data_IF_368183398308
#
_entry.id   IF_368183398308
#
_cell.length_a   1.000
_cell.length_b   1.000
_cell.length_c   1.000
_cell.angle_alpha   90.00
_cell.angle_beta   90.00
_cell.angle_gamma   90.00
#
_symmetry.space_group_name_H-M   'P 1'
#
loop_
_entity.id
_entity.type
_entity.pdbx_description
1 polymer ?
#
# COMPACT_ATOMS: atom_id res chain seq x y z
N UNK A 1 -37.83 30.73 2.38
CA UNK A 1 -37.83 30.17 2.39
C UNK A 1 -36.13 29.59 3.15
N UNK A 2 -35.62 29.00 4.03
CA UNK A 2 -34.65 29.18 5.22
C UNK A 2 -33.83 27.75 3.85
N UNK A 3 -32.77 28.93 3.48
CA UNK A 3 -31.52 27.83 2.08
C UNK A 3 -30.07 27.52 3.33
N UNK A 4 -30.55 27.43 4.51
CA UNK A 4 -29.03 27.05 5.10
C UNK A 4 -29.65 26.25 6.49
N UNK A 5 -28.35 25.76 6.11
CA UNK A 5 -28.43 24.52 7.32
C UNK A 5 -28.29 24.99 9.15
N UNK A 6 -28.96 24.56 9.94
CA UNK A 6 -28.64 24.78 11.52
C UNK A 6 -27.30 25.21 11.95
N UNK A 7 -26.50 26.65 12.07
CA UNK A 7 -25.26 26.23 12.70
C UNK A 7 -24.92 25.72 13.35
N UNK A 8 -25.50 25.19 14.53
CA UNK A 8 -25.07 24.28 15.40
C UNK A 8 -25.04 23.15 15.08
N UNK A 9 -25.72 22.74 14.15
CA UNK A 9 -25.85 21.11 13.12
C UNK A 9 -24.67 21.15 12.29
N UNK A 10 -24.18 22.10 11.90
CA UNK A 10 -22.54 22.42 10.92
C UNK A 10 -21.58 22.72 12.29
N UNK A 11 -21.29 22.97 13.35
CA UNK A 11 -20.40 23.10 13.97
C UNK A 11 -20.25 21.52 14.55
N UNK A 12 -21.48 20.97 14.95
CA UNK A 12 -21.13 19.44 15.41
C UNK A 12 -20.81 18.09 14.37
N UNK A 13 -21.19 18.54 12.99
CA UNK A 13 -20.66 17.68 11.97
C UNK A 13 -19.18 18.43 11.57
N UNK A 14 -18.93 19.13 11.17
CA UNK A 14 -17.60 19.56 11.55
C UNK A 14 -16.25 19.44 12.50
N UNK A 15 -17.30 19.18 13.87
CA UNK A 15 -16.39 18.53 14.69
C UNK A 15 -15.86 16.86 14.40
N UNK A 16 -16.95 16.11 14.48
CA UNK A 16 -17.02 14.53 13.98
C UNK A 16 -15.99 14.30 12.83
N UNK A 17 -16.14 15.38 11.86
CA UNK A 17 -15.39 15.29 10.72
C UNK A 17 -13.84 15.35 10.87
N UNK A 18 -13.54 16.13 11.20
CA UNK A 18 -12.34 16.26 11.75
C UNK A 18 -11.50 15.65 12.55
N UNK A 19 -11.88 14.92 13.62
CA UNK A 19 -11.99 14.09 14.23
C UNK A 19 -11.62 12.47 13.57
N UNK A 20 -12.45 12.01 12.54
CA UNK A 20 -12.39 10.84 11.77
C UNK A 20 -11.16 11.41 10.86
N UNK A 21 -11.03 12.56 10.25
CA UNK A 21 -10.16 12.59 9.36
C UNK A 21 -8.83 12.89 10.26
N UNK A 22 -8.34 13.25 11.20
CA UNK A 22 -7.30 13.53 11.95
C UNK A 22 -6.67 12.09 11.98
N UNK A 23 -7.64 10.75 12.82
CA UNK A 23 -7.39 9.12 12.93
C UNK A 23 -6.92 8.84 11.15
N UNK A 24 -8.11 9.12 10.23
CA UNK A 24 -7.07 9.12 8.72
C UNK A 24 -6.12 9.05 8.82
N UNK A 25 -5.83 10.71 8.65
CA UNK A 25 -4.65 11.12 8.19
C UNK A 25 -3.65 10.75 8.98
N UNK A 26 -3.64 10.16 10.19
CA UNK A 26 -2.54 10.02 10.78
C UNK A 26 -1.84 8.14 10.28
N UNK A 27 -3.18 7.66 10.40
CA UNK A 27 -3.22 6.22 9.60
C UNK A 27 -3.13 6.22 8.47
N UNK A 28 -2.61 6.96 7.27
CA UNK A 28 -2.44 7.18 6.27
C UNK A 28 -1.24 8.64 5.46
N UNK A 29 -0.54 8.92 6.32
CA UNK A 29 -0.06 9.91 6.06
C UNK A 29 0.84 10.82 4.59
N UNK A 30 -0.19 10.26 3.79
CA UNK A 30 0.29 10.29 2.00
C UNK A 30 1.61 9.33 1.64
N UNK A 31 1.90 9.54 0.65
CA UNK A 31 3.39 9.15 -0.05
C UNK A 31 4.48 10.25 0.18
N UNK A 32 5.65 9.92 0.82
CA UNK A 32 6.74 10.15 1.22
C UNK A 32 7.55 11.10 -0.13
N UNK A 33 8.42 11.97 0.23
CA UNK A 33 8.93 13.18 -1.16
C UNK A 33 9.71 11.86 -1.98
N UNK A 34 10.09 10.75 -1.66
CA UNK A 34 11.17 10.22 -2.74
C UNK A 34 10.25 8.89 -3.39
N UNK A 35 10.59 8.44 -4.29
CA UNK A 35 10.55 7.52 -5.66
C UNK A 35 9.71 5.79 -4.40
N UNK A 36 8.84 5.72 -4.49
CA UNK A 36 7.91 4.32 -3.64
C UNK A 36 8.45 3.45 -5.03
N UNK A 37 8.59 2.00 -4.11
CA UNK A 37 8.56 1.06 -4.77
C UNK A 37 7.27 0.71 -5.34
N UNK A 38 7.22 0.41 -6.78
CA UNK A 38 5.89 0.20 -7.22
C UNK A 38 6.13 -1.17 -7.53
N UNK A 39 5.53 -2.24 -7.04
CA UNK A 39 4.98 -3.72 -7.84
C UNK A 39 4.03 -3.56 -8.61
N UNK A 40 4.54 -3.64 -10.01
CA UNK A 40 3.40 -3.48 -10.75
C UNK A 40 3.19 -5.07 -11.11
N UNK A 41 1.71 -5.72 -10.95
CA UNK A 41 1.13 -7.21 -11.59
C UNK A 41 0.86 -6.67 -12.79
N UNK A 42 0.79 -7.05 -13.92
CA UNK A 42 0.17 -6.83 -15.11
C UNK A 42 -0.59 -8.67 -15.50
N UNK A 43 -2.08 -8.07 -15.62
CA UNK A 43 -2.78 -9.66 -15.81
C UNK A 43 -4.31 -9.21 -16.63
N UNK A 44 -4.55 -9.95 -16.88
CA UNK A 44 -6.33 -9.78 -17.70
C UNK A 44 -7.21 -9.35 -16.39
N UNK A 45 -8.08 -8.10 -16.87
CA UNK A 45 -8.89 -7.88 -16.09
C UNK A 45 -10.24 -8.85 -15.71
N UNK A 46 -10.46 -9.76 -16.44
CA UNK A 46 -10.98 -11.06 -16.54
C UNK A 46 -10.48 -11.99 -15.24
N UNK A 47 -9.42 -12.48 -14.87
CA UNK A 47 -8.97 -12.66 -13.96
C UNK A 47 -8.68 -12.02 -12.45
N UNK A 48 -9.25 -11.03 -12.65
CA UNK A 48 -8.59 -9.83 -10.99
C UNK A 48 -10.19 -10.49 -10.07
N UNK A 49 -9.99 -11.08 -8.63
CA UNK A 49 -11.01 -11.29 -7.99
C UNK A 49 -9.86 -10.50 -6.26
N UNK A 50 -11.18 -10.40 -5.67
CA UNK A 50 -10.83 -9.91 -4.05
C UNK A 50 -9.78 -10.88 -3.42
N UNK A 51 -8.98 -11.80 -3.83
CA UNK A 51 -8.23 -13.02 -3.46
C UNK A 51 -6.71 -12.40 -4.27
N UNK A 52 -6.94 -11.95 -5.37
CA UNK A 52 -5.69 -11.97 -6.21
C UNK A 52 -4.47 -12.03 -5.20
N UNK A 53 -4.08 -10.56 -4.88
CA UNK A 53 -3.70 -10.21 -4.05
C UNK A 53 -2.63 -10.91 -2.98
N UNK A 54 -3.56 -11.59 -2.15
CA UNK A 54 -2.86 -12.81 -0.83
C UNK A 54 -2.32 -13.93 -1.81
N UNK A 55 -3.39 -14.20 -2.93
CA UNK A 55 -2.50 -15.69 -3.80
C UNK A 55 -1.49 -15.75 -4.23
N UNK A 56 -1.36 -13.98 -5.14
CA UNK A 56 0.29 -13.59 -5.58
C UNK A 56 1.22 -13.67 -4.61
N UNK A 57 1.31 -12.70 -3.62
CA UNK A 57 1.91 -12.87 -2.50
C UNK A 57 2.13 -14.46 -1.77
N UNK A 58 1.16 -15.36 -1.56
CA UNK A 58 2.17 -16.93 -1.07
C UNK A 58 2.50 -17.14 -2.11
N UNK A 59 2.62 -16.98 -3.82
CA UNK A 59 3.37 -18.15 -4.73
C UNK A 59 4.42 -17.41 -4.62
N UNK A 60 4.82 -15.78 -4.35
CA UNK A 60 6.10 -15.38 -4.60
C UNK A 60 6.62 -15.38 -3.35
N UNK A 61 6.03 -15.38 -2.21
CA UNK A 61 6.56 -16.16 -0.74
C UNK A 61 7.44 -17.45 -1.23
N UNK A 62 6.71 -18.76 -1.84
CA UNK A 62 7.08 -19.85 -2.09
C UNK A 62 8.35 -20.06 -2.96
N UNK A 63 8.69 -18.80 -3.79
CA UNK A 63 9.47 -18.65 -4.67
C UNK A 63 10.38 -18.12 -4.31
N UNK A 64 10.57 -17.43 -3.54
CA UNK A 64 11.45 -16.81 -2.41
C UNK A 64 12.17 -17.84 -1.43
N UNK A 65 11.66 -18.71 -0.59
CA UNK A 65 11.84 -20.01 0.15
C UNK A 65 12.67 -20.94 -0.93
N UNK A 66 12.29 -21.24 -2.18
CA UNK A 66 13.30 -22.22 -3.00
C UNK A 66 14.15 -21.51 -3.78
N UNK A 67 14.21 -20.41 -4.50
CA UNK A 67 15.30 -19.69 -4.77
C UNK A 67 15.99 -18.58 -4.50
N UNK A 68 15.78 -18.01 -3.07
CA UNK A 68 16.33 -16.72 -2.47
C UNK A 68 16.38 -17.05 -1.16
N UNK A 69 16.36 -18.40 -0.57
CA UNK A 69 16.56 -18.82 1.22
C UNK A 69 17.35 -17.60 1.86
N UNK A 70 18.37 -16.72 1.49
CA UNK A 70 19.01 -15.99 1.98
C UNK A 70 19.23 -14.75 1.12
N UNK A 71 19.73 -13.61 1.81
CA UNK A 71 20.37 -12.52 0.95
C UNK A 71 21.41 -12.60 -0.08
N UNK A 72 22.25 -13.45 0.14
CA UNK A 72 23.43 -13.86 -0.83
C UNK A 72 23.60 -14.60 -1.95
N UNK A 73 21.87 -15.71 -1.51
CA UNK A 73 21.45 -16.19 -2.88
C UNK A 73 20.43 -15.55 -3.63
N UNK A 74 20.29 -14.62 -3.07
CA UNK A 74 19.26 -13.67 -3.63
C UNK A 74 20.10 -12.72 -4.64
N UNK A 75 21.14 -11.87 -3.88
CA UNK A 75 22.29 -11.27 -4.90
C UNK A 75 23.17 -12.09 -5.51
N UNK A 76 22.61 -13.43 -5.92
CA UNK A 76 24.16 -14.07 -7.14
C UNK A 76 22.64 -14.55 -7.86
N UNK A 77 21.43 -15.06 -7.73
CA UNK A 77 20.48 -14.82 -9.04
C UNK A 77 20.08 -13.60 -9.75
N UNK A 78 19.92 -12.47 -8.94
CA UNK A 78 20.16 -10.77 -9.51
C UNK A 78 21.46 -10.72 -10.23
N UNK A 79 21.99 -11.40 -10.00
CA UNK A 79 23.59 -10.82 -10.54
C UNK A 79 23.80 -9.18 -9.49
N UNK A 80 23.37 -9.34 -8.70
CA UNK A 80 23.83 -8.13 -7.55
C UNK A 80 24.71 -8.07 -6.02
N UNK A 81 25.22 -9.54 -5.81
CA UNK A 81 26.01 -9.87 -5.25
C UNK A 81 26.98 -8.78 -4.63
N UNK A 82 27.77 -8.35 -5.60
CA UNK A 82 28.74 -7.24 -5.50
C UNK A 82 28.37 -5.90 -5.48
N UNK A 83 26.87 -5.27 -5.25
CA UNK A 83 26.36 -4.20 -5.41
C UNK A 83 26.65 -3.31 -4.56
N UNK A 84 27.21 -2.11 -4.19
CA UNK A 84 27.96 -1.42 -3.15
C UNK A 84 26.60 -1.06 -1.60
N UNK A 85 25.76 -1.28 -2.34
CA UNK A 85 24.23 -1.05 -1.54
C UNK A 85 23.77 -2.40 -1.28
N UNK A 86 24.20 -3.40 -1.28
CA UNK A 86 24.17 -4.55 -0.49
C UNK A 86 24.93 -4.97 0.62
#
# INVERSE_FOLDING_TARGET
MKTSLDPKMMDEATHALREANTVFANAHPGEGPGRQPVHTVYGGAQLFSSDSVPKLGALALRAMDTYATNAKVLGEALDISKHTAL
#
